data_IF_409482595541
#
_entry.id   IF_409482595541
#
_cell.length_a   1.000
_cell.length_b   1.000
_cell.length_c   1.000
_cell.angle_alpha   90.00
_cell.angle_beta   90.00
_cell.angle_gamma   90.00
#
_symmetry.space_group_name_H-M   'P 1'
#
loop_
_entity.id
_entity.type
_entity.pdbx_description
1 polymer ?
#
# COMPACT_ATOMS: atom_id res chain seq x y z
N UNK A 1 -0.03 -15.23 5.99
CA UNK A 1 -0.29 -14.63 4.45
C UNK A 1 -1.42 -14.89 4.26
N UNK A 2 -2.36 -15.49 4.31
CA UNK A 2 -4.02 -15.48 3.79
C UNK A 2 -4.66 -14.63 4.60
N UNK A 3 -4.57 -14.57 6.10
CA UNK A 3 -5.27 -13.10 6.26
C UNK A 3 -4.70 -11.79 6.23
N UNK A 4 -2.91 -11.54 5.75
CA UNK A 4 -2.89 -10.57 5.72
C UNK A 4 -3.18 -10.09 4.40
N UNK A 5 -3.28 -11.45 3.08
CA UNK A 5 -3.68 -10.88 1.67
C UNK A 5 -5.05 -10.01 1.89
N UNK A 6 -6.21 -11.05 2.88
CA UNK A 6 -7.73 -10.83 2.91
C UNK A 6 -7.72 -9.71 3.24
N UNK A 7 -6.95 -8.94 4.20
CA UNK A 7 -7.18 -7.43 4.99
C UNK A 7 -6.26 -6.40 3.85
N UNK A 8 -5.64 -6.84 3.12
CA UNK A 8 -4.80 -6.12 2.04
C UNK A 8 -6.29 -5.77 0.72
N UNK A 9 -6.91 -7.07 0.42
CA UNK A 9 -7.80 -6.58 -0.51
C UNK A 9 -8.94 -5.87 0.51
N UNK A 10 -9.42 -6.03 1.63
CA UNK A 10 -10.26 -5.16 2.28
C UNK A 10 -10.24 -3.67 1.80
N UNK A 11 -8.22 -3.12 2.86
CA UNK A 11 -8.39 -2.03 2.40
C UNK A 11 -8.65 -1.19 0.96
N UNK A 12 -7.54 -2.08 -0.11
CA UNK A 12 -8.20 -1.41 -1.57
C UNK A 12 -9.54 -1.20 -1.63
N UNK A 13 -10.27 -2.22 -1.20
CA UNK A 13 -12.00 -1.74 -1.95
C UNK A 13 -12.28 -1.21 -0.90
N UNK A 14 -12.03 -0.87 0.24
CA UNK A 14 -12.69 0.33 0.98
C UNK A 14 -12.23 1.63 0.88
N UNK A 15 -11.10 2.13 0.45
CA UNK A 15 -10.43 3.46 -0.22
C UNK A 15 -11.49 3.51 -1.60
N UNK A 16 -11.06 2.11 -2.34
CA UNK A 16 -12.08 2.62 -3.48
C UNK A 16 -13.71 2.48 -3.30
N UNK A 17 -14.00 2.53 -2.56
CA UNK A 17 -15.61 2.65 -2.13
C UNK A 17 -15.67 3.77 -1.63
N UNK A 18 -14.65 4.99 -0.86
CA UNK A 18 -14.51 5.88 -0.80
C UNK A 18 -14.08 6.81 -1.96
N UNK A 19 -14.17 6.22 -3.01
CA UNK A 19 -13.73 7.42 -4.18
C UNK A 19 -12.38 7.99 -4.79
N UNK A 20 -11.62 6.53 -4.25
CA UNK A 20 -10.12 6.90 -4.81
C UNK A 20 -9.76 6.25 -5.39
N UNK A 21 -8.78 6.92 -6.50
CA UNK A 21 -8.27 5.40 -7.60
C UNK A 21 -7.09 5.46 -6.70
N UNK A 22 -7.23 4.08 -6.16
CA UNK A 22 -6.16 3.21 -4.94
C UNK A 22 -6.21 2.09 -5.51
N UNK A 23 -4.55 1.53 -5.20
CA UNK A 23 -3.93 0.09 -5.70
C UNK A 23 -3.61 -0.26 -4.32
N UNK A 24 -3.80 -1.69 -4.18
CA UNK A 24 -2.22 -2.05 -3.09
C UNK A 24 -1.34 -3.50 -3.63
N UNK A 25 -0.44 -3.18 -3.25
CA UNK A 25 0.58 -4.20 -4.48
C UNK A 25 1.12 -4.81 -2.83
N UNK A 26 1.01 -6.34 -3.18
CA UNK A 26 1.45 -7.11 -1.90
C UNK A 26 2.81 -8.07 -2.85
N UNK A 27 4.09 -7.86 -2.71
CA UNK A 27 4.82 -8.72 -3.87
C UNK A 27 5.73 -9.28 -2.76
N UNK A 28 5.82 -10.64 -2.64
CA UNK A 28 7.40 -11.31 -2.61
C UNK A 28 8.64 -10.81 -3.97
N UNK A 29 9.65 -10.47 -2.47
CA UNK A 29 11.23 -10.37 -3.43
C UNK A 29 11.22 -11.78 -3.99
N UNK A 30 11.56 -12.13 -5.63
CA UNK A 30 12.28 -13.07 -6.09
C UNK A 30 13.82 -13.10 -5.84
N UNK A 31 14.37 -11.93 -6.12
CA UNK A 31 15.84 -11.79 -6.56
C UNK A 31 16.77 -11.21 -5.35
N UNK A 32 16.44 -10.97 -4.40
CA UNK A 32 16.70 -9.82 -3.62
C UNK A 32 17.94 -10.52 -2.84
N UNK A 33 17.83 -11.84 -2.72
CA UNK A 33 19.02 -12.81 -1.63
C UNK A 33 18.67 -12.32 -0.30
N UNK A 34 19.94 -12.41 0.45
CA UNK A 34 19.95 -12.57 2.10
C UNK A 34 18.87 -11.05 2.00
N UNK A 35 18.72 -10.17 1.79
CA UNK A 35 18.23 -8.77 2.27
C UNK A 35 17.39 -8.59 2.44
N UNK A 36 16.52 -9.18 1.73
CA UNK A 36 14.96 -8.90 1.80
C UNK A 36 14.15 -10.07 2.55
N UNK A 37 14.98 -11.13 2.91
CA UNK A 37 14.32 -13.12 2.79
C UNK A 37 13.55 -12.00 4.12
N UNK A 38 11.97 -13.32 4.16
CA UNK A 38 10.87 -12.84 5.16
C UNK A 38 10.36 -11.56 5.15
N UNK A 39 10.66 -10.67 4.10
CA UNK A 39 9.64 -9.72 4.10
C UNK A 39 8.68 -9.43 2.97
N UNK A 40 8.05 -8.55 2.85
CA UNK A 40 7.16 -8.35 1.71
C UNK A 40 6.95 -6.99 1.62
N UNK A 41 7.28 -6.78 -0.06
CA UNK A 41 7.12 -5.61 -0.50
C UNK A 41 5.35 -4.96 -0.37
N UNK A 42 5.40 -4.14 0.17
CA UNK A 42 4.27 -3.25 0.31
C UNK A 42 3.67 -2.08 -0.19
N UNK A 43 2.97 -1.74 -1.78
CA UNK A 43 2.78 -0.64 -2.12
C UNK A 43 1.50 -0.19 -2.19
N UNK A 44 0.94 0.58 -1.43
CA UNK A 44 0.27 1.89 -1.81
C UNK A 44 0.36 2.87 -2.77
N UNK A 45 -0.55 2.67 -4.14
CA UNK A 45 -0.25 3.45 -4.98
C UNK A 45 -1.45 4.17 -5.34
N UNK A 46 -1.33 5.95 -5.49
CA UNK A 46 -2.45 6.64 -6.08
C UNK A 46 -1.69 6.87 -7.28
N UNK A 47 -2.86 7.84 -7.98
CA UNK A 47 -2.43 8.92 -9.52
C UNK A 47 -0.94 9.67 -9.15
N UNK A 48 -0.93 10.20 -7.78
CA UNK A 48 0.38 11.65 -7.80
C UNK A 48 0.17 11.55 -6.40
N UNK A 49 1.43 12.42 -5.97
CA UNK A 49 1.61 12.58 -4.69
C UNK A 49 0.51 13.49 -3.75
N UNK A 50 -0.51 14.28 -4.23
CA UNK A 50 -1.97 15.41 -3.60
C UNK A 50 -2.77 14.18 -3.82
N UNK A 51 -2.97 13.29 -4.48
CA UNK A 51 -4.02 12.04 -4.12
C UNK A 51 -3.61 11.28 -2.72
N UNK A 52 -2.32 10.51 -2.61
CA UNK A 52 -1.68 9.96 -1.40
C UNK A 52 -1.89 11.07 -0.74
N UNK A 53 -1.86 12.20 -0.27
CA UNK A 53 -1.62 13.57 1.00
C UNK A 53 -2.93 13.35 1.40
N UNK A 54 -4.09 13.39 0.21
CA UNK A 54 -5.34 12.94 0.79
C UNK A 54 -5.97 12.23 1.71
N UNK A 55 -5.52 10.75 1.17
CA UNK A 55 -5.56 9.57 2.06
C UNK A 55 -4.88 9.90 3.35
N UNK A 56 -4.10 10.68 3.12
CA UNK A 56 -3.44 10.82 4.73
C UNK A 56 -4.34 11.77 5.74
N UNK A 57 -4.44 12.70 5.21
CA UNK A 57 -5.24 14.07 5.93
C UNK A 57 -6.76 13.00 6.09
N UNK A 58 -7.10 12.39 5.53
CA UNK A 58 -8.70 11.71 5.56
C UNK A 58 -8.59 10.56 6.57
N UNK A 59 -7.37 10.06 7.05
CA UNK A 59 -6.99 8.78 7.65
C UNK A 59 -7.19 9.30 8.92
N UNK A 60 -6.28 10.34 9.31
CA UNK A 60 -6.17 11.27 10.59
C UNK A 60 -7.50 12.27 11.02
N UNK A 61 -7.88 12.36 9.61
CA UNK A 61 -9.36 12.93 10.23
C UNK A 61 -10.71 12.11 10.24
N UNK A 62 -10.16 11.16 10.60
CA UNK A 62 -11.18 9.54 10.71
C UNK A 62 -11.98 9.05 9.88
N UNK A 63 -11.44 8.94 8.85
CA UNK A 63 -11.99 8.08 7.57
C UNK A 63 -12.57 6.90 8.02
N UNK A 64 -13.48 6.81 7.88
CA UNK A 64 -14.18 5.25 8.10
C UNK A 64 -13.55 3.90 7.39
N UNK A 65 -13.15 3.85 6.34
CA UNK A 65 -12.08 3.14 5.69
C UNK A 65 -10.44 3.27 6.42
N UNK A 66 -10.06 4.09 7.23
CA UNK A 66 -8.76 3.83 8.21
C UNK A 66 -9.00 3.08 9.21
N UNK A 67 -10.23 2.19 9.64
CA UNK A 67 -9.97 0.73 10.29
C UNK A 67 -9.92 -0.30 9.67
N UNK A 68 -9.84 -0.04 7.97
CA UNK A 68 -8.98 -1.16 7.09
C UNK A 68 -7.77 -1.21 7.26
N UNK A 69 -7.50 0.02 7.47
CA UNK A 69 -6.04 -0.04 7.39
C UNK A 69 -5.25 0.02 8.77
N UNK A 70 -6.25 -0.14 9.87
CA UNK A 70 -5.51 -0.64 11.57
C UNK A 70 -5.38 -1.73 11.53
N UNK A 71 -6.37 -2.20 10.44
CA UNK A 71 -6.13 -3.86 10.70
C UNK A 71 -5.27 -4.74 9.70
N UNK A 72 -4.86 -3.96 8.86
CA UNK A 72 -3.61 -4.66 8.15
C UNK A 72 -2.73 -4.05 8.03
N UNK A 73 -2.59 -3.30 9.10
CA UNK A 73 -0.95 -2.97 9.51
C UNK A 73 -0.24 -3.79 10.71
N UNK A 74 -2.05 -4.23 11.54
CA UNK A 74 -1.91 -4.43 12.89
C UNK A 74 -1.58 -6.24 12.75
N UNK A 75 -1.60 -6.63 11.27
CA UNK A 75 -0.70 -8.03 10.96
C UNK A 75 0.60 -7.80 10.76
N UNK A 76 1.50 -7.14 10.44
CA UNK A 76 2.27 -6.63 9.89
C UNK A 76 3.62 -7.10 11.48
N UNK A 77 4.76 -7.31 11.70
CA UNK A 77 5.32 -7.82 12.74
C UNK A 77 6.38 -6.39 12.98
N UNK A 78 6.74 -5.92 12.05
CA UNK A 78 8.06 -5.09 12.20
C UNK A 78 7.64 -3.96 10.19
N UNK A 79 7.70 -3.15 10.14
CA UNK A 79 8.28 -2.40 8.97
C UNK A 79 9.70 -1.96 9.14
N UNK A 80 10.24 -3.00 7.75
CA UNK A 80 11.62 -2.73 7.79
C UNK A 80 12.54 -1.40 7.01
N UNK A 81 11.03 -0.71 6.06
CA UNK A 81 11.43 0.51 5.52
C UNK A 81 10.22 0.77 4.56
N UNK A 82 9.92 2.30 5.11
CA UNK A 82 9.01 2.99 4.74
C UNK A 82 9.63 4.18 3.49
N UNK A 83 9.23 4.65 2.53
CA UNK A 83 8.94 5.53 1.87
C UNK A 83 7.71 6.09 1.14
N UNK A 84 7.88 7.14 0.64
CA UNK A 84 7.14 7.82 -0.43
C UNK A 84 8.22 7.68 -1.82
N UNK A 85 7.55 6.64 -3.01
CA UNK A 85 8.56 7.04 -4.34
C UNK A 85 7.56 7.58 -5.36
N UNK A 86 8.18 8.71 -6.19
CA UNK A 86 7.31 8.96 -6.66
C UNK A 86 7.72 8.04 -8.37
N UNK A 87 6.95 7.38 -9.19
CA UNK A 87 7.18 6.64 -9.89
C UNK A 87 6.95 7.01 -11.43
N UNK A 88 7.41 7.22 -12.36
CA UNK A 88 7.41 7.02 -13.70
C UNK A 88 7.43 5.83 -14.60
N UNK A 89 6.06 5.51 -15.44
CA UNK A 89 6.51 4.39 -16.32
C UNK A 89 6.96 5.44 -17.83
N UNK A 90 8.54 5.12 -18.00
CA UNK A 90 9.50 5.94 -18.82
C UNK A 90 9.19 4.76 -20.18
N UNK A 91 8.29 5.23 -21.03
CA UNK A 91 8.32 4.43 -22.40
C UNK A 91 8.79 4.84 -23.32
N UNK A 92 10.33 4.56 -23.85
CA UNK A 92 11.16 4.65 -24.67
C UNK A 92 10.29 4.14 -26.29
N UNK A 93 10.23 4.99 -26.74
CA UNK A 93 10.16 4.45 -28.10
C UNK A 93 11.38 3.37 -28.97
N UNK A 94 11.91 2.38 -28.80
CA UNK A 94 13.44 2.57 -29.85
C UNK A 94 12.45 2.73 -31.31
#
# INVERSE_FOLDING_TARGET
MPAYIAAGVELESAIQAAGHDFKLGILQSIGSGPNEVGTLMVRGISRDGAAVGKLVDEYFAGAEWGRAYDAFVALQDSVANDAYEVCEQIYTAD
#
